data_IF_506537896339
#
_entry.id   IF_506537896339
#
_cell.length_a   1.000
_cell.length_b   1.000
_cell.length_c   1.000
_cell.angle_alpha   90.00
_cell.angle_beta   90.00
_cell.angle_gamma   90.00
#
_symmetry.space_group_name_H-M   'P 1'
#
loop_
_entity.id
_entity.type
_entity.pdbx_description
1 polymer ?
#
# COMPACT_ATOMS: atom_id res chain seq x y z
N UNK A 1 -15.87 1.10 28.87
CA UNK A 1 -16.04 2.57 27.92
C UNK A 1 -16.34 2.16 26.59
N UNK A 2 -17.76 2.44 25.94
CA UNK A 2 -17.89 1.76 24.63
C UNK A 2 -17.69 3.07 23.81
N UNK A 3 -16.96 3.23 22.97
CA UNK A 3 -17.26 4.32 21.68
C UNK A 3 -18.35 3.72 21.22
N UNK A 4 -19.29 5.34 21.19
CA UNK A 4 -20.00 5.00 20.57
C UNK A 4 -19.61 6.71 19.03
N UNK A 5 -20.13 6.32 18.17
CA UNK A 5 -19.25 6.99 16.89
C UNK A 5 -20.52 6.86 16.15
N UNK A 6 -21.43 8.11 16.17
CA UNK A 6 -22.06 9.11 15.62
C UNK A 6 -22.74 8.90 14.53
N UNK A 7 -23.62 7.52 13.92
CA UNK A 7 -24.60 7.10 13.34
C UNK A 7 -25.95 6.99 13.42
N UNK A 8 -26.19 6.62 14.53
CA UNK A 8 -27.43 6.04 15.28
C UNK A 8 -27.91 5.63 15.20
N UNK A 9 -26.75 3.95 14.61
CA UNK A 9 -27.33 2.72 13.74
C UNK A 9 -26.61 1.88 14.88
N UNK A 10 -26.84 1.15 15.81
CA UNK A 10 -26.27 0.04 16.38
C UNK A 10 -26.00 -0.88 15.25
N UNK A 11 -24.57 -1.50 14.73
CA UNK A 11 -24.65 -3.00 14.36
C UNK A 11 -25.07 -3.83 15.33
N UNK A 12 -25.81 -4.97 14.54
CA UNK A 12 -25.85 -6.06 15.55
C UNK A 12 -24.98 -7.09 15.19
N UNK A 13 -24.85 -8.12 15.98
CA UNK A 13 -23.72 -9.74 15.66
C UNK A 13 -23.54 -9.60 14.39
N UNK A 14 -24.94 -9.72 13.70
CA UNK A 14 -24.89 -10.55 12.30
C UNK A 14 -24.49 -9.60 11.04
N UNK A 15 -24.66 -8.18 11.63
CA UNK A 15 -24.39 -7.03 10.35
C UNK A 15 -22.18 -7.11 10.69
N UNK A 16 -22.00 -7.33 12.18
CA UNK A 16 -20.81 -7.32 11.73
C UNK A 16 -20.04 -8.92 11.93
N UNK A 17 -20.52 -10.20 11.52
CA UNK A 17 -20.57 -11.65 10.98
C UNK A 17 -20.42 -11.12 9.31
N UNK A 18 -21.33 -10.06 8.60
CA UNK A 18 -21.29 -9.87 7.44
C UNK A 18 -20.49 -8.88 7.14
N UNK A 19 -20.40 -8.35 7.55
CA UNK A 19 -19.02 -7.17 7.56
C UNK A 19 -17.55 -7.76 7.68
N UNK A 20 -17.74 -9.01 8.10
CA UNK A 20 -16.21 -9.75 8.56
C UNK A 20 -16.06 -11.29 8.05
N UNK A 21 -17.38 -11.13 7.03
CA UNK A 21 -17.47 -12.38 5.93
C UNK A 21 -17.25 -11.99 4.62
N UNK A 22 -17.73 -10.17 4.26
CA UNK A 22 -17.56 -9.56 3.02
C UNK A 22 -16.07 -10.26 2.07
N UNK A 23 -16.41 -9.86 0.83
CA UNK A 23 -15.29 -9.95 -0.20
C UNK A 23 -14.05 -9.16 0.23
N UNK A 24 -14.25 -7.87 0.57
CA UNK A 24 -13.40 -6.67 0.82
C UNK A 24 -12.45 -7.81 2.11
N UNK A 25 -12.66 -8.09 2.97
CA UNK A 25 -12.35 -8.73 4.45
C UNK A 25 -11.81 -9.73 4.48
N UNK A 26 -12.24 -10.85 3.44
CA UNK A 26 -11.65 -11.50 2.95
C UNK A 26 -9.88 -11.78 2.36
N UNK A 27 -10.26 -10.32 0.95
CA UNK A 27 -9.26 -10.20 0.30
C UNK A 27 -8.13 -9.76 1.29
N UNK A 28 -8.19 -9.03 1.90
CA UNK A 28 -7.41 -8.23 3.17
C UNK A 28 -6.84 -9.43 4.19
N UNK A 29 -7.00 -10.55 4.46
CA UNK A 29 -6.84 -11.57 5.18
C UNK A 29 -6.03 -12.47 4.10
N UNK A 30 -6.25 -12.44 2.99
CA UNK A 30 -5.11 -13.32 1.77
C UNK A 30 -3.92 -12.22 1.63
N UNK A 31 -4.20 -11.33 1.14
CA UNK A 31 -3.25 -9.85 1.44
C UNK A 31 -2.14 -10.14 3.00
N UNK A 32 -2.49 -10.47 3.91
CA UNK A 32 -2.28 -10.55 5.17
C UNK A 32 -1.53 -11.92 5.01
N UNK A 33 -1.64 -12.99 4.56
CA UNK A 33 -1.73 -14.18 4.77
C UNK A 33 -0.46 -14.47 3.79
N UNK A 34 -0.55 -13.79 2.19
CA UNK A 34 0.42 -13.65 1.41
C UNK A 34 1.92 -13.17 2.13
N UNK A 35 1.88 -12.27 2.65
CA UNK A 35 2.76 -10.83 3.36
C UNK A 35 3.43 -11.82 4.37
N UNK A 36 2.98 -12.95 5.02
CA UNK A 36 3.52 -13.60 6.42
C UNK A 36 3.84 -14.79 5.70
N UNK A 37 3.84 -15.41 4.28
CA UNK A 37 4.10 -16.72 3.46
C UNK A 37 5.56 -16.58 3.07
N UNK A 38 6.35 -15.45 3.33
CA UNK A 38 7.95 -15.51 3.19
C UNK A 38 8.30 -16.16 1.65
N UNK A 39 7.59 -16.10 0.87
CA UNK A 39 7.50 -16.37 -0.61
C UNK A 39 8.96 -15.44 -0.91
N UNK A 40 9.82 -16.41 -1.38
CA UNK A 40 11.13 -15.44 -2.06
C UNK A 40 10.41 -14.35 -3.15
N UNK A 41 9.49 -14.71 -3.98
CA UNK A 41 8.85 -14.20 -5.00
C UNK A 41 8.75 -12.47 -4.62
N UNK A 42 8.24 -12.06 -3.35
CA UNK A 42 8.11 -10.38 -3.14
C UNK A 42 9.35 -10.27 -2.06
N UNK A 43 10.73 -11.23 -2.43
CA UNK A 43 12.21 -10.71 -1.91
C UNK A 43 13.08 -9.72 -3.01
N UNK A 44 12.25 -9.70 -4.50
CA UNK A 44 13.37 -8.88 -4.86
C UNK A 44 12.78 -7.70 -5.49
N UNK A 45 13.26 -6.86 -5.94
CA UNK A 45 13.55 -5.31 -6.78
C UNK A 45 13.00 -5.89 -8.04
N UNK A 46 11.82 -5.10 -8.72
CA UNK A 46 11.84 -4.91 -10.01
C UNK A 46 12.53 -3.79 -11.09
N UNK A 47 13.48 -3.31 -10.06
CA UNK A 47 14.29 -2.64 -10.76
C UNK A 47 15.60 -2.21 -10.06
N UNK A 48 16.54 -1.67 -10.71
CA UNK A 48 18.05 -1.95 -10.06
C UNK A 48 18.12 -0.06 -10.08
N UNK A 49 17.61 0.68 -9.39
CA UNK A 49 17.31 2.03 -9.26
C UNK A 49 18.49 2.61 -8.09
N UNK A 50 19.22 3.00 -7.86
CA UNK A 50 20.41 3.22 -6.55
C UNK A 50 19.93 4.02 -5.59
N UNK A 51 18.21 4.44 -5.76
CA UNK A 51 17.96 4.78 -4.41
C UNK A 51 17.32 3.76 -3.72
N UNK A 52 17.49 1.97 -4.02
CA UNK A 52 17.10 1.33 -3.40
C UNK A 52 18.73 0.72 -2.76
N UNK A 53 19.49 1.13 -2.92
CA UNK A 53 20.63 0.34 -2.93
C UNK A 53 20.82 -0.62 -1.00
N UNK A 54 20.42 0.46 -0.64
CA UNK A 54 20.63 -0.11 0.76
C UNK A 54 19.30 -0.72 1.58
N UNK A 55 18.63 -1.13 0.77
CA UNK A 55 17.31 -1.75 1.04
C UNK A 55 17.17 -3.48 0.58
N UNK A 56 17.09 -4.06 1.78
CA UNK A 56 16.41 -5.74 1.76
C UNK A 56 15.39 -6.30 1.39
N UNK A 57 15.16 -5.88 0.23
CA UNK A 57 12.87 -6.52 0.67
C UNK A 57 12.82 -7.64 1.27
N UNK A 58 14.01 -8.38 1.43
CA UNK A 58 13.41 -9.65 2.19
C UNK A 58 13.77 -9.75 3.61
N UNK A 59 14.18 -8.56 4.12
CA UNK A 59 13.88 -8.06 5.43
C UNK A 59 12.78 -7.45 5.46
N UNK A 60 11.29 -8.40 6.11
CA UNK A 60 10.51 -7.95 6.19
C UNK A 60 9.86 -7.64 7.65
N UNK A 61 9.39 -6.71 8.08
CA UNK A 61 8.35 -6.15 9.36
C UNK A 61 7.06 -7.24 9.31
N UNK A 62 6.77 -7.79 10.06
CA UNK A 62 5.50 -8.60 10.37
C UNK A 62 4.55 -7.67 10.97
N UNK A 63 3.14 -7.72 9.91
CA UNK A 63 2.24 -6.76 10.25
C UNK A 63 1.00 -7.36 10.56
N UNK A 64 0.10 -6.74 10.84
CA UNK A 64 -1.32 -7.62 10.92
C UNK A 64 -2.30 -6.92 9.59
N UNK A 65 -3.58 -7.07 9.01
CA UNK A 65 -3.98 -7.07 8.54
C UNK A 65 -4.56 -5.70 8.58
N UNK A 66 -4.87 -5.04 9.31
CA UNK A 66 -5.51 -3.95 9.70
C UNK A 66 -4.40 -2.67 9.67
N UNK A 67 -3.30 -2.93 9.48
CA UNK A 67 -1.79 -2.19 9.57
C UNK A 67 -1.40 -2.14 8.09
N UNK A 68 -1.09 -3.38 7.70
CA UNK A 68 -1.31 -3.84 5.93
C UNK A 68 -2.41 -2.55 5.28
N UNK A 69 -3.62 -2.62 5.42
CA UNK A 69 -4.62 -1.68 5.07
C UNK A 69 -4.35 -0.01 5.24
N UNK A 70 -3.64 0.33 6.55
CA UNK A 70 -3.63 1.57 6.74
C UNK A 70 -2.33 2.03 5.84
N UNK A 71 -1.37 1.35 6.14
CA UNK A 71 0.25 1.51 4.80
C UNK A 71 -0.30 1.66 3.54
N UNK A 72 -1.71 0.95 3.13
CA UNK A 72 -1.76 0.90 1.73
C UNK A 72 -2.55 2.30 1.36
N UNK A 73 -3.27 2.55 2.58
CA UNK A 73 -3.96 3.87 2.12
C UNK A 73 -2.72 5.52 2.19
N UNK A 74 -2.06 4.79 2.84
CA UNK A 74 -1.28 6.25 2.99
C UNK A 74 -0.07 6.17 2.06
N UNK A 75 0.36 5.15 1.26
CA UNK A 75 0.96 4.80 -0.25
C UNK A 75 0.74 5.57 -1.07
N UNK A 76 -0.76 5.05 -1.27
CA UNK A 76 -1.83 5.69 -2.13
C UNK A 76 -2.53 7.01 -2.30
N UNK A 77 -2.43 7.89 -1.12
CA UNK A 77 -2.47 8.76 -1.05
C UNK A 77 -1.55 9.62 -1.46
N UNK A 78 -0.05 9.53 -0.84
CA UNK A 78 0.92 9.84 -1.27
C UNK A 78 1.34 10.08 -2.74
N UNK A 79 1.15 8.60 -3.50
CA UNK A 79 1.54 8.34 -5.17
C UNK A 79 0.40 9.44 -5.57
N UNK A 80 -0.69 9.33 -5.46
CA UNK A 80 -1.88 10.22 -6.08
C UNK A 80 -1.38 11.81 -6.01
N UNK A 81 -0.82 12.39 -5.13
CA UNK A 81 -0.37 13.42 -4.85
C UNK A 81 0.84 13.96 -5.67
N UNK A 82 1.72 12.66 -5.70
CA UNK A 82 3.41 12.87 -6.38
C UNK A 82 3.13 12.70 -8.12
N UNK A 83 1.75 12.20 -8.07
CA UNK A 83 1.94 11.48 -10.05
C UNK A 83 0.95 13.05 -10.18
N UNK A 84 -0.12 13.39 -9.20
CA UNK A 84 -0.98 15.05 -10.01
C UNK A 84 -0.05 15.64 -10.12
N UNK A 85 1.14 16.01 -9.41
CA UNK A 85 2.17 17.27 -9.56
C UNK A 85 3.18 16.83 -10.50
N UNK A 86 3.75 15.54 -11.04
CA UNK A 86 4.26 15.19 -12.12
C UNK A 86 3.34 15.71 -13.34
N UNK A 87 2.23 15.45 -13.25
CA UNK A 87 1.45 15.16 -14.89
C UNK A 87 1.44 16.76 -14.60
N UNK A 88 1.20 17.44 -13.93
CA UNK A 88 1.22 19.64 -13.75
C UNK A 88 2.28 19.71 -14.27
N UNK A 89 3.29 19.21 -13.85
CA UNK A 89 4.56 19.92 -14.34
C UNK A 89 5.45 19.73 -15.81
N UNK A 90 4.39 18.48 -16.42
CA UNK A 90 4.91 18.33 -17.58
C UNK A 90 5.77 16.81 -17.27
N UNK A 91 6.16 16.25 -18.02
CA UNK A 91 6.98 14.47 -18.32
C UNK A 91 7.95 14.70 -19.07
N UNK A 92 8.37 15.91 -20.02
CA UNK A 92 9.48 16.32 -20.85
C UNK A 92 10.80 16.29 -20.01
N UNK A 93 10.91 16.63 -19.19
CA UNK A 93 12.60 17.34 -18.15
C UNK A 93 12.12 16.93 -17.08
N UNK A 94 11.47 15.96 -15.98
CA UNK A 94 10.96 15.40 -15.04
C UNK A 94 10.71 13.82 -15.33
N UNK A 95 12.14 13.52 -14.19
CA UNK A 95 11.67 11.99 -13.48
C UNK A 95 10.53 12.16 -12.40
N UNK A 96 10.18 11.04 -12.57
CA UNK A 96 8.51 11.03 -11.52
C UNK A 96 9.46 10.83 -9.70
N UNK A 97 10.72 9.88 -9.90
CA UNK A 97 11.80 10.35 -8.86
C UNK A 97 11.84 11.42 -7.72
N UNK A 98 12.01 12.72 -8.55
CA UNK A 98 12.45 14.36 -8.35
C UNK A 98 10.60 14.18 -7.05
N UNK A 99 9.70 13.79 -7.77
CA UNK A 99 8.17 14.29 -6.78
C UNK A 99 8.62 13.40 -5.46
N UNK A 100 8.72 12.30 -5.16
CA UNK A 100 8.53 11.29 -4.27
C UNK A 100 8.92 11.73 -3.18
N UNK A 101 10.13 13.07 -2.82
CA UNK A 101 10.48 13.67 -1.45
C UNK A 101 10.96 12.45 -0.80
N UNK A 102 11.43 11.48 -1.34
CA UNK A 102 12.79 10.52 -0.29
C UNK A 102 11.78 8.98 0.30
N UNK A 103 9.89 8.90 -0.68
CA UNK A 103 9.22 8.09 -0.05
C UNK A 103 9.61 7.27 -1.59
N UNK A 104 10.76 6.30 -1.09
CA UNK A 104 11.12 4.92 -2.24
C UNK A 104 9.79 3.95 -1.82
N UNK A 105 9.21 3.79 -1.10
CA UNK A 105 7.67 3.10 -1.51
C UNK A 105 6.68 3.94 -2.10
N UNK A 106 6.89 4.43 -2.89
CA UNK A 106 6.17 5.43 -3.64
C UNK A 106 6.63 5.46 -4.49
N UNK A 107 7.72 5.60 -4.82
CA UNK A 107 8.86 5.54 -6.39
C UNK A 107 8.99 3.75 -6.55
N UNK A 108 8.80 2.60 -5.59
CA UNK A 108 8.78 1.71 -5.87
C UNK A 108 7.31 1.41 -6.57
N UNK A 109 6.17 1.72 -6.25
CA UNK A 109 5.02 1.74 -6.71
C UNK A 109 4.71 1.81 -8.13
N UNK A 110 5.33 3.36 -8.70
CA UNK A 110 5.34 3.91 -10.03
C UNK A 110 6.10 2.94 -10.53
N UNK A 111 7.68 2.37 -10.72
CA UNK A 111 7.96 1.27 -11.15
C UNK A 111 7.37 -0.17 -11.62
N UNK A 112 6.11 -0.27 -10.95
CA UNK A 112 5.51 -1.67 -11.10
C UNK A 112 4.37 -1.18 -11.40
N UNK A 113 3.81 0.06 -11.48
CA UNK A 113 2.55 0.61 -12.76
C UNK A 113 3.36 0.60 -13.75
N UNK A 114 4.35 1.09 -13.93
CA UNK A 114 5.05 1.12 -15.86
C UNK A 114 5.63 -0.11 -15.78
N UNK A 115 5.68 -1.18 -15.24
CA UNK A 115 5.90 -2.13 -15.81
C UNK A 115 4.87 -3.22 -16.44
N UNK A 116 3.63 -2.38 -16.16
CA UNK A 116 1.97 -3.48 -15.73
C UNK A 116 1.26 -2.33 -17.23
N UNK A 117 2.05 -1.33 -17.90
CA UNK A 117 1.42 -0.96 -18.67
C UNK A 117 1.46 -0.79 -20.08
#
# INVERSE_FOLDING_TARGET
MRLIEATGRSFDRTDLDDAQSSAKSQFGRDVAAAYHSNDEVFRGLIEDDPAFEDIDPGVIVPHNQAKLEELWKELTSFFSVCAANFRLLGTHDHEFKQFVHGKMDVLYLWYWLEVSL
#
